data_IF_148820685175
#
_entry.id   IF_148820685175
#
_cell.length_a   1.000
_cell.length_b   1.000
_cell.length_c   1.000
_cell.angle_alpha   90.00
_cell.angle_beta   90.00
_cell.angle_gamma   90.00
#
_symmetry.space_group_name_H-M   'P 1'
#
loop_
_entity.id
_entity.type
_entity.pdbx_description
1 polymer ?
#
# COMPACT_ATOMS: atom_id res chain seq x y z
N UNK A 1 13.47 -18.91 26.61
CA UNK A 1 12.92 -19.98 25.96
C UNK A 1 12.71 -21.09 24.87
N UNK A 2 13.60 -19.98 24.06
CA UNK A 2 13.84 -20.58 22.89
C UNK A 2 14.67 -21.79 22.89
N UNK A 3 15.51 -21.82 23.77
CA UNK A 3 16.48 -22.64 24.19
C UNK A 3 16.45 -23.54 25.34
N UNK A 4 15.19 -23.89 25.23
CA UNK A 4 15.53 -25.01 26.33
C UNK A 4 15.61 -26.19 26.28
N UNK A 5 15.95 -26.42 24.59
CA UNK A 5 16.84 -28.38 24.72
C UNK A 5 17.74 -28.19 24.11
N UNK A 6 18.24 -27.13 24.04
CA UNK A 6 19.80 -27.05 23.34
C UNK A 6 19.73 -27.33 21.58
N UNK A 7 18.53 -27.52 20.92
CA UNK A 7 18.62 -27.57 19.93
C UNK A 7 18.83 -26.77 18.49
N UNK A 8 18.76 -25.54 19.28
CA UNK A 8 19.27 -24.63 18.49
C UNK A 8 19.22 -23.03 19.07
N UNK A 9 20.14 -22.37 18.34
CA UNK A 9 19.76 -20.82 19.00
C UNK A 9 19.81 -20.09 17.58
N UNK A 10 18.94 -18.97 18.00
CA UNK A 10 18.61 -18.44 16.98
C UNK A 10 18.97 -17.06 17.27
N UNK A 11 19.32 -16.30 16.03
CA UNK A 11 20.22 -14.58 16.73
C UNK A 11 18.79 -13.83 16.31
N UNK A 12 19.05 -12.44 16.89
CA UNK A 12 18.17 -11.74 16.89
C UNK A 12 18.01 -11.06 15.60
N UNK A 13 19.25 -11.20 15.00
CA UNK A 13 18.76 -10.60 13.03
C UNK A 13 18.54 -11.72 12.57
N UNK A 14 18.98 -12.99 13.02
CA UNK A 14 17.63 -14.27 11.81
C UNK A 14 16.35 -14.43 12.40
N UNK A 15 15.68 -13.92 13.44
CA UNK A 15 14.37 -13.65 13.94
C UNK A 15 13.65 -13.00 13.12
N UNK A 16 14.46 -12.00 13.10
CA UNK A 16 13.67 -10.60 12.35
C UNK A 16 13.70 -10.53 10.91
N UNK A 17 14.44 -11.66 10.14
CA UNK A 17 14.35 -12.04 8.61
C UNK A 17 13.75 -12.78 8.66
N UNK A 18 13.27 -14.30 9.58
CA UNK A 18 12.16 -14.88 9.09
C UNK A 18 10.83 -14.50 9.90
N UNK A 19 10.82 -14.12 11.05
CA UNK A 19 9.71 -13.12 11.11
C UNK A 19 8.79 -12.25 10.24
N UNK A 20 9.52 -11.64 10.02
CA UNK A 20 9.35 -10.63 8.53
C UNK A 20 8.39 -11.51 7.44
N UNK A 21 9.59 -12.48 7.19
CA UNK A 21 9.16 -12.92 5.72
C UNK A 21 7.52 -13.77 6.14
N UNK A 22 7.37 -14.30 7.68
CA UNK A 22 6.33 -15.05 7.66
C UNK A 22 4.81 -14.21 8.15
N UNK A 23 5.20 -13.03 8.26
CA UNK A 23 4.44 -11.99 8.53
C UNK A 23 3.94 -11.50 7.24
N UNK A 24 4.55 -11.53 6.46
CA UNK A 24 3.83 -11.34 5.12
C UNK A 24 3.12 -12.37 4.08
N UNK A 25 4.12 -14.29 4.87
CA UNK A 25 2.89 -14.47 4.31
C UNK A 25 1.89 -14.90 4.55
N UNK A 26 1.29 -14.74 5.70
CA UNK A 26 0.38 -14.44 6.85
C UNK A 26 -0.53 -13.60 5.85
N UNK A 27 0.11 -12.03 5.86
CA UNK A 27 -0.70 -10.71 5.32
C UNK A 27 -1.48 -11.56 3.87
N UNK A 28 -0.53 -12.04 3.06
CA UNK A 28 -0.60 -12.80 1.65
C UNK A 28 -2.13 -13.71 1.66
N UNK A 29 -1.86 -14.85 2.74
CA UNK A 29 -3.25 -15.83 2.64
C UNK A 29 -4.37 -15.35 3.01
N UNK A 30 -3.73 -14.39 4.19
CA UNK A 30 -5.29 -13.42 4.38
C UNK A 30 -6.06 -12.96 3.39
N UNK A 31 -5.34 -12.24 2.67
CA UNK A 31 -6.01 -11.34 1.62
C UNK A 31 -6.51 -12.07 0.39
N UNK A 32 -6.01 -13.31 0.04
CA UNK A 32 -6.38 -14.05 -0.98
C UNK A 32 -8.03 -14.99 0.04
N UNK A 33 -7.54 -15.02 1.39
CA UNK A 33 -9.23 -15.69 1.33
C UNK A 33 -9.92 -14.86 1.89
N UNK A 34 -9.95 -13.21 1.93
CA UNK A 34 -10.72 -12.61 1.42
C UNK A 34 -10.94 -12.48 0.54
N UNK A 35 -10.13 -12.25 -0.97
CA UNK A 35 -11.12 -12.44 -1.96
C UNK A 35 -11.81 -13.47 -2.45
N UNK A 36 -11.67 -14.82 -1.58
CA UNK A 36 -12.07 -16.16 -2.00
C UNK A 36 -13.93 -16.04 -0.95
N UNK A 37 -13.61 -15.08 -0.18
CA UNK A 37 -15.21 -14.89 0.32
C UNK A 37 -16.25 -13.94 -0.27
N UNK A 38 -15.03 -12.51 -1.09
CA UNK A 38 -15.91 -12.19 -1.88
C UNK A 38 -16.18 -12.66 -2.90
N UNK A 39 -16.01 -13.74 -3.53
CA UNK A 39 -16.44 -14.54 -4.61
C UNK A 39 -17.87 -15.51 -4.55
N UNK A 40 -17.72 -15.86 -2.85
CA UNK A 40 -18.75 -16.82 -2.49
C UNK A 40 -20.40 -16.20 -2.74
N UNK A 41 -21.28 -16.90 -3.30
CA UNK A 41 -22.76 -16.45 -3.14
C UNK A 41 -23.12 -16.16 -1.77
N UNK A 42 -24.01 -15.27 -1.62
CA UNK A 42 -24.26 -14.45 -0.72
C UNK A 42 -25.44 -15.61 0.16
N UNK A 43 -25.60 -15.98 0.95
CA UNK A 43 -26.48 -17.26 0.95
C UNK A 43 -26.56 -16.90 2.60
N UNK A 44 -26.08 -16.45 3.35
CA UNK A 44 -26.44 -16.14 4.90
C UNK A 44 -26.16 -14.79 5.52
N UNK A 45 -27.01 -14.76 6.91
CA UNK A 45 -26.56 -13.76 7.19
C UNK A 45 -25.28 -14.02 8.19
N UNK A 46 -24.85 -15.08 8.83
CA UNK A 46 -23.39 -15.31 8.74
C UNK A 46 -22.50 -14.95 8.18
N UNK A 47 -22.59 -15.03 7.27
CA UNK A 47 -21.51 -14.69 5.74
C UNK A 47 -21.76 -12.94 5.75
N UNK A 48 -22.32 -12.09 5.73
CA UNK A 48 -22.61 -11.06 6.07
C UNK A 48 -21.49 -10.23 6.85
N UNK A 49 -21.84 -10.80 8.08
CA UNK A 49 -21.17 -10.68 9.77
C UNK A 49 -19.51 -10.75 9.54
N UNK A 50 -19.64 -12.56 8.72
CA UNK A 50 -17.87 -12.69 8.92
C UNK A 50 -17.23 -11.53 7.72
N UNK A 51 -17.36 -11.32 6.82
CA UNK A 51 -16.76 -10.49 5.67
C UNK A 51 -16.88 -9.05 6.58
N UNK A 52 -17.59 -8.62 7.22
CA UNK A 52 -18.09 -7.37 7.99
C UNK A 52 -16.36 -7.38 8.74
N UNK A 53 -16.14 -8.73 9.36
CA UNK A 53 -15.18 -8.90 10.41
C UNK A 53 -14.23 -8.60 9.45
N UNK A 54 -13.94 -9.21 8.92
CA UNK A 54 -12.48 -9.46 8.01
C UNK A 54 -12.48 -8.16 7.01
N UNK A 55 -13.29 -7.30 6.78
CA UNK A 55 -13.10 -5.53 6.13
C UNK A 55 -12.70 -5.14 7.04
N UNK A 56 -13.03 -5.23 8.33
CA UNK A 56 -12.74 -4.17 9.56
C UNK A 56 -11.62 -4.66 10.05
N UNK A 57 -10.59 -5.56 9.96
CA UNK A 57 -9.13 -6.51 10.19
C UNK A 57 -8.75 -5.59 9.30
N UNK A 58 -9.03 -5.69 8.18
CA UNK A 58 -8.82 -4.55 6.89
C UNK A 58 -8.34 -3.36 6.83
N UNK A 59 -8.93 -2.69 7.49
CA UNK A 59 -9.17 -1.54 7.62
C UNK A 59 -7.73 -0.69 8.32
N UNK A 60 -7.05 -1.63 8.95
CA UNK A 60 -6.07 -1.10 9.73
C UNK A 60 -4.73 -1.23 8.36
N UNK A 61 -4.79 -1.82 7.40
CA UNK A 61 -4.14 -1.28 5.92
C UNK A 61 -4.44 -0.81 5.25
N UNK A 62 -5.92 -0.48 5.14
CA UNK A 62 -6.41 0.68 4.61
C UNK A 62 -5.73 1.84 4.76
N UNK A 63 -4.84 2.58 3.79
CA UNK A 63 -4.76 4.44 3.63
C UNK A 63 -5.54 4.92 3.20
N UNK A 64 -6.08 6.20 3.07
CA UNK A 64 -5.90 7.04 1.87
C UNK A 64 -5.11 7.99 2.39
N UNK A 65 -4.09 8.84 1.74
CA UNK A 65 -3.46 9.52 1.78
C UNK A 65 -3.14 10.63 0.66
N UNK A 66 -2.79 12.31 1.10
CA UNK A 66 -2.24 12.87 -0.01
C UNK A 66 -1.07 12.24 -1.05
N UNK A 67 -1.43 12.38 -2.10
CA UNK A 67 0.06 12.04 -2.82
C UNK A 67 1.01 12.83 -2.69
N UNK A 68 1.99 11.87 -2.50
CA UNK A 68 3.52 12.38 -2.61
C UNK A 68 3.84 13.15 -3.97
N UNK A 69 3.72 13.80 -3.64
CA UNK A 69 3.85 14.71 -5.56
C UNK A 69 5.31 14.71 -5.04
N UNK A 70 6.16 14.91 -6.00
CA UNK A 70 7.63 14.68 -6.78
C UNK A 70 7.83 16.35 -6.59
N UNK A 71 8.50 16.75 -5.73
CA UNK A 71 8.50 18.24 -6.29
C UNK A 71 10.01 18.39 -7.32
N UNK A 72 9.19 19.00 -8.18
CA UNK A 72 10.05 18.90 -9.85
C UNK A 72 9.80 19.73 -9.76
N UNK A 73 11.06 20.61 -10.27
CA UNK A 73 11.23 22.28 -10.28
C UNK A 73 11.51 22.10 -12.26
N UNK A 74 10.60 21.21 -12.81
CA UNK A 74 10.82 20.59 -14.26
C UNK A 74 9.39 20.88 -14.32
N UNK A 75 8.60 21.79 -15.19
CA UNK A 75 7.39 21.92 -15.80
C UNK A 75 6.92 20.37 -16.66
N UNK A 76 7.60 19.93 -16.96
CA UNK A 76 7.31 18.46 -17.83
C UNK A 76 7.20 17.26 -17.14
N UNK A 77 7.42 17.65 -15.52
CA UNK A 77 7.82 16.42 -14.69
C UNK A 77 6.40 16.93 -13.32
N UNK A 78 5.76 17.96 -13.72
CA UNK A 78 4.24 18.37 -12.66
C UNK A 78 3.68 17.18 -12.71
N UNK A 79 3.40 16.39 -13.56
CA UNK A 79 2.36 15.15 -13.49
C UNK A 79 2.81 13.56 -13.28
N UNK A 80 3.99 13.28 -12.52
CA UNK A 80 4.64 12.60 -12.32
C UNK A 80 4.62 12.55 -10.71
N UNK A 81 4.15 11.21 -10.04
CA UNK A 81 3.65 11.00 -8.57
C UNK A 81 4.95 9.54 -8.18
N UNK A 82 5.34 10.08 -7.42
CA UNK A 82 5.54 8.65 -6.68
C UNK A 82 4.95 7.75 -6.07
N UNK A 83 4.97 6.76 -6.47
CA UNK A 83 4.17 5.58 -5.25
C UNK A 83 4.56 5.29 -3.95
N UNK A 84 3.62 5.36 -2.98
CA UNK A 84 4.25 5.29 -1.34
C UNK A 84 4.94 3.95 -1.12
N UNK A 85 6.21 4.29 -0.46
CA UNK A 85 6.75 3.05 -0.20
C UNK A 85 6.77 1.83 0.38
N UNK A 86 4.91 2.11 0.91
CA UNK A 86 4.64 0.78 1.84
C UNK A 86 3.29 -0.02 0.99
N UNK A 87 3.64 0.51 -0.26
CA UNK A 87 2.54 0.22 -0.87
C UNK A 87 2.48 -1.54 -1.00
N UNK A 88 1.63 -2.22 -1.29
CA UNK A 88 1.43 -3.26 -1.50
C UNK A 88 0.09 -3.81 -2.82
N UNK A 89 -0.87 -3.04 -2.54
CA UNK A 89 -1.87 -2.80 -3.65
C UNK A 89 -2.53 -1.56 -4.11
N UNK A 90 -2.93 -1.32 -5.14
CA UNK A 90 -3.37 -0.11 -5.44
C UNK A 90 -5.18 -0.09 -5.14
N UNK A 91 -5.45 0.96 -4.74
CA UNK A 91 -7.24 0.57 -4.57
C UNK A 91 -7.68 1.58 -5.68
N UNK A 92 -7.90 2.90 -5.27
CA UNK A 92 -7.93 3.79 -6.53
C UNK A 92 -7.15 5.20 -5.89
N UNK A 93 -7.35 5.80 -7.56
CA UNK A 93 -6.26 7.14 -7.46
C UNK A 93 -7.47 7.91 -7.45
N UNK A 94 -7.37 8.98 -6.98
CA UNK A 94 -8.49 10.37 -7.27
C UNK A 94 -7.54 11.57 -7.34
N UNK A 95 -8.26 12.38 -8.35
CA UNK A 95 -7.86 13.51 -9.14
C UNK A 95 -8.37 14.72 -8.39
N UNK A 96 -7.89 15.55 -7.55
CA UNK A 96 -8.49 16.67 -6.43
C UNK A 96 -8.89 17.62 -7.16
N UNK A 97 -9.92 18.06 -7.56
CA UNK A 97 -10.59 19.18 -8.27
C UNK A 97 -11.60 20.22 -7.07
N UNK A 98 -10.86 20.20 -5.83
CA UNK A 98 -12.01 20.59 -5.17
C UNK A 98 -13.28 19.28 -4.40
N UNK A 99 -14.45 19.97 -4.55
CA UNK A 99 -15.71 19.14 -4.11
C UNK A 99 -15.67 18.43 -5.24
N UNK A 100 -15.47 18.19 -6.85
CA UNK A 100 -15.64 16.72 -7.31
C UNK A 100 -13.75 16.44 -7.93
N UNK A 101 -13.92 14.83 -6.95
CA UNK A 101 -12.76 14.50 -7.47
C UNK A 101 -12.68 12.81 -8.15
N UNK A 102 -12.82 13.04 -9.66
CA UNK A 102 -13.28 12.06 -10.41
C UNK A 102 -12.25 11.03 -9.99
N UNK A 103 -12.47 9.82 -9.40
CA UNK A 103 -11.04 8.54 -10.15
C UNK A 103 -10.39 8.63 -11.59
N UNK A 104 -9.35 8.79 -11.36
CA UNK A 104 -8.34 7.85 -12.22
C UNK A 104 -8.46 7.05 -12.85
N UNK A 105 -8.50 6.66 -14.36
CA UNK A 105 -8.41 5.56 -14.85
C UNK A 105 -6.87 5.09 -14.85
N UNK A 106 -6.80 4.29 -14.61
CA UNK A 106 -5.12 3.71 -14.63
C UNK A 106 -5.11 2.77 -15.94
N UNK A 107 -4.83 3.11 -17.17
CA UNK A 107 -4.25 2.75 -18.71
C UNK A 107 -2.97 2.30 -18.82
N UNK A 108 -2.94 0.91 -19.71
CA UNK A 108 -1.73 0.80 -20.20
C UNK A 108 -0.92 1.76 -20.76
N UNK A 109 0.70 1.97 -20.66
CA UNK A 109 1.01 3.18 -21.28
C UNK A 109 1.26 3.05 -22.96
N UNK A 110 0.69 1.87 -23.82
CA UNK A 110 0.06 2.11 -25.14
C UNK A 110 -1.48 2.54 -24.99
N UNK A 111 -2.18 2.84 -24.43
CA UNK A 111 -3.61 2.99 -24.36
C UNK A 111 -3.38 4.36 -24.47
N UNK A 112 -2.67 4.90 -22.82
CA UNK A 112 -2.21 6.48 -22.74
C UNK A 112 -1.47 6.91 -23.15
N UNK A 113 -0.94 6.34 -24.44
CA UNK A 113 -0.20 7.34 -25.72
C UNK A 113 -1.45 7.65 -27.04
N UNK A 114 -1.66 6.67 -26.92
CA UNK A 114 -2.88 6.66 -28.16
C UNK A 114 -4.00 7.21 -27.42
N UNK A 115 -4.65 7.20 -26.00
CA UNK A 115 -5.69 8.84 -26.12
C UNK A 115 -5.01 9.86 -26.23
N UNK A 116 -3.84 10.06 -25.30
CA UNK A 116 -3.27 11.57 -25.22
C UNK A 116 -3.51 12.15 -26.76
N UNK A 117 -2.83 11.30 -27.76
CA UNK A 117 -2.41 11.78 -29.50
C UNK A 117 -3.93 11.92 -29.66
N UNK A 118 -5.00 11.47 -29.43
CA UNK A 118 -6.02 11.63 -30.00
C UNK A 118 -7.03 12.52 -29.47
N UNK A 119 -7.15 13.57 -30.77
CA UNK A 119 -8.42 15.01 -30.19
C UNK A 119 -9.84 13.97 -29.83
N UNK A 120 -10.18 13.03 -29.98
CA UNK A 120 -11.49 12.90 -29.72
C UNK A 120 -11.55 12.22 -28.42
N UNK A 121 -10.52 11.63 -28.00
CA UNK A 121 -10.59 10.82 -26.62
C UNK A 121 -9.62 11.29 -25.98
N UNK A 122 -8.79 12.73 -26.11
CA UNK A 122 -7.73 13.49 -25.21
C UNK A 122 -8.76 13.19 -23.76
N UNK A 123 -8.10 13.32 -22.57
CA UNK A 123 -8.64 13.06 -21.21
C UNK A 123 -8.75 14.71 -21.19
N UNK A 124 -10.08 14.53 -20.02
CA UNK A 124 -10.19 16.06 -19.35
C UNK A 124 -10.42 15.96 -17.81
N UNK A 125 -9.73 17.00 -17.72
CA UNK A 125 -9.80 16.94 -15.94
C UNK A 125 -11.07 16.73 -15.36
N UNK A 126 -12.48 16.18 -16.08
CA UNK A 126 -13.66 15.39 -15.59
C UNK A 126 -13.05 13.70 -15.91
N UNK A 127 -12.73 13.76 -16.84
CA UNK A 127 -12.00 12.23 -17.34
C UNK A 127 -10.72 11.93 -17.09
N UNK A 128 -9.73 12.32 -16.14
CA UNK A 128 -8.11 11.71 -16.01
C UNK A 128 -7.60 10.36 -16.07
N UNK A 129 -6.91 10.43 -16.76
CA UNK A 129 -6.24 8.96 -16.79
C UNK A 129 -4.99 8.61 -16.68
N UNK A 130 -4.13 7.65 -15.73
CA UNK A 130 -3.13 7.80 -15.48
C UNK A 130 -2.22 6.17 -16.16
N UNK A 131 -0.77 6.45 -16.68
CA UNK A 131 -0.02 5.38 -16.43
C UNK A 131 0.80 4.93 -15.51
N UNK A 132 0.88 3.52 -15.18
CA UNK A 132 1.86 3.25 -14.36
C UNK A 132 2.69 2.64 -14.30
N UNK A 133 4.13 3.37 -14.27
CA UNK A 133 5.10 2.72 -14.85
C UNK A 133 6.90 2.96 -13.68
N UNK A 134 7.71 1.85 -13.74
CA UNK A 134 8.87 2.04 -12.49
C UNK A 134 8.50 3.05 -11.69
N UNK A 135 7.28 2.23 -10.77
CA UNK A 135 7.04 2.78 -9.34
C UNK A 135 6.48 4.41 -9.33
N UNK A 136 6.38 4.83 -10.60
CA UNK A 136 5.33 6.24 -10.58
C UNK A 136 4.49 6.07 -11.36
N UNK A 137 3.34 7.12 -10.76
CA UNK A 137 2.17 7.11 -11.77
C UNK A 137 2.23 8.63 -12.15
N UNK A 138 2.47 8.50 -13.39
CA UNK A 138 1.91 9.44 -14.73
C UNK A 138 0.56 10.13 -14.84
N UNK A 139 0.09 11.40 -14.46
CA UNK A 139 -1.13 11.40 -14.67
C UNK A 139 -1.82 12.32 -15.85
N UNK A 140 -2.23 12.68 -16.75
CA UNK A 140 -3.16 13.24 -17.74
C UNK A 140 -4.30 13.52 -17.44
N UNK A 141 -4.94 15.07 -17.55
CA UNK A 141 -3.64 16.46 -17.89
C UNK A 141 -3.44 16.69 -16.30
N UNK A 142 -2.29 16.97 -16.80
CA UNK A 142 -1.01 17.68 -15.67
C UNK A 142 -2.70 18.99 -14.98
N UNK A 143 -2.50 18.59 -13.77
CA UNK A 143 -3.31 19.18 -12.72
C UNK A 143 -2.33 20.72 -12.52
N UNK A 144 -3.27 21.47 -13.11
CA UNK A 144 -2.91 22.92 -13.14
C UNK A 144 -3.74 23.75 -11.97
N UNK A 145 -4.59 23.44 -11.03
CA UNK A 145 -5.76 24.25 -10.67
C UNK A 145 -4.72 24.53 -9.18
N UNK A 146 -4.50 26.00 -9.15
CA UNK A 146 -4.09 26.22 -7.89
C UNK A 146 -4.61 25.98 -6.25
N UNK A 147 -5.34 24.64 -6.18
CA UNK A 147 -5.72 24.78 -4.82
C UNK A 147 -5.12 23.78 -3.80
N UNK A 148 -3.91 24.20 -4.64
CA UNK A 148 -2.64 23.47 -3.39
C UNK A 148 -2.13 22.06 -3.48
N UNK A 149 -1.16 22.09 -3.16
CA UNK A 149 -0.28 20.99 -2.56
C UNK A 149 -0.57 19.08 -2.74
N UNK A 150 -1.74 18.84 -3.12
CA UNK A 150 -2.36 17.12 -3.09
C UNK A 150 -3.21 16.93 -4.28
N UNK A 151 -2.65 17.13 -4.69
CA UNK A 151 -3.32 17.13 -6.29
C UNK A 151 -3.97 15.77 -6.94
N UNK A 152 -3.60 14.39 -6.15
CA UNK A 152 -3.71 13.11 -6.29
C UNK A 152 -3.56 12.61 -5.19
N UNK A 153 -4.70 11.77 -4.44
CA UNK A 153 -5.03 10.81 -3.72
C UNK A 153 -4.64 9.69 -3.73
N UNK A 154 -4.43 9.18 -3.64
CA UNK A 154 -4.16 7.57 -3.31
C UNK A 154 -4.77 6.93 -2.30
N UNK A 155 -5.85 5.83 -2.33
CA UNK A 155 -6.40 4.85 -1.80
C UNK A 155 -5.66 3.06 -1.99
N UNK A 156 -4.79 2.96 -1.00
CA UNK A 156 -4.54 1.67 -0.88
C UNK A 156 -4.35 0.55 0.43
N UNK A 157 -3.49 -0.45 0.07
CA UNK A 157 -3.44 -1.29 1.15
C UNK A 157 -1.87 -1.24 1.22
N UNK A 158 -1.32 -0.72 2.16
CA UNK A 158 -0.02 -0.93 2.46
C UNK A 158 0.46 -2.56 3.15
N UNK A 159 1.95 -2.18 2.77
CA UNK A 159 2.16 -3.69 3.51
C UNK A 159 2.25 -3.87 5.15
N UNK A 160 2.46 -4.58 5.71
CA UNK A 160 2.40 -4.62 7.09
C UNK A 160 3.98 -4.25 7.65
N UNK A 161 4.06 -3.69 8.84
CA UNK A 161 5.48 -3.22 9.02
C UNK A 161 6.49 -4.10 9.48
N UNK A 162 7.77 -4.02 9.01
CA UNK A 162 8.36 -5.31 9.47
C UNK A 162 8.38 -5.61 11.33
N UNK A 163 8.55 -6.98 11.63
CA UNK A 163 8.98 -7.09 12.35
C UNK A 163 9.99 -6.76 13.27
N UNK A 164 10.49 -6.07 14.23
CA UNK A 164 12.03 -5.85 14.79
C UNK A 164 11.86 -6.42 15.99
N UNK A 165 12.50 -7.15 16.54
CA UNK A 165 13.05 -7.64 17.96
C UNK A 165 14.51 -6.31 18.29
N UNK A 166 14.19 -5.44 18.87
CA UNK A 166 15.15 -4.28 19.09
C UNK A 166 16.41 -4.98 20.00
N UNK A 167 18.07 -4.74 19.66
CA UNK A 167 18.92 -5.55 20.45
C UNK A 167 20.09 -4.32 19.79
N UNK A 168 20.83 -4.23 20.97
CA UNK A 168 21.92 -3.49 20.73
C UNK A 168 23.33 -4.73 20.84
N UNK A 169 24.05 -4.73 20.37
CA UNK A 169 25.27 -5.49 20.64
C UNK A 169 26.58 -4.98 21.75
N UNK A 170 26.49 -5.24 22.92
CA UNK A 170 27.30 -5.10 24.01
C UNK A 170 28.83 -4.59 23.58
N UNK A 171 29.79 -4.20 24.45
CA UNK A 171 31.17 -4.03 24.32
C UNK A 171 31.72 -5.64 24.11
N UNK A 172 30.82 -6.57 24.99
CA UNK A 172 31.69 -8.10 24.77
C UNK A 172 30.62 -9.05 23.65
N UNK A 173 30.23 -8.52 22.67
CA UNK A 173 29.48 -9.30 21.70
C UNK A 173 27.88 -9.86 22.04
N UNK A 174 27.73 -9.65 23.01
CA UNK A 174 26.25 -9.76 23.68
C UNK A 174 25.11 -9.16 23.22
N UNK A 175 24.09 -9.86 22.80
CA UNK A 175 22.55 -8.87 22.89
C UNK A 175 21.80 -8.25 24.15
N UNK A 176 22.09 -7.01 23.91
CA UNK A 176 21.21 -6.45 25.05
C UNK A 176 19.77 -6.09 24.35
N UNK A 177 18.64 -6.38 25.00
CA UNK A 177 17.60 -6.08 24.35
C UNK A 177 17.16 -4.70 24.53
N UNK A 178 16.44 -4.05 23.64
CA UNK A 178 16.39 -2.83 24.32
C UNK A 178 14.97 -1.88 24.51
N UNK A 179 14.09 -3.32 24.77
CA UNK A 179 12.86 -2.74 24.84
C UNK A 179 11.64 -2.50 24.01
N UNK A 180 11.56 -2.01 22.87
CA UNK A 180 10.82 -2.30 21.46
C UNK A 180 10.73 -3.68 21.08
N UNK A 181 9.40 -4.02 21.47
CA UNK A 181 8.91 -4.64 20.45
C UNK A 181 7.86 -4.65 20.04
N UNK A 182 8.12 -4.50 18.43
CA UNK A 182 6.97 -4.05 17.02
C UNK A 182 6.37 -5.34 16.47
N UNK A 183 5.38 -5.91 17.23
CA UNK A 183 5.18 -7.22 17.00
C UNK A 183 3.50 -6.90 16.50
N UNK A 184 2.84 -6.67 15.38
CA UNK A 184 1.49 -6.28 14.95
C UNK A 184 1.15 -7.77 14.69
N UNK A 185 1.05 -8.57 16.09
CA UNK A 185 0.60 -9.79 16.43
C UNK A 185 -0.62 -9.76 16.91
N UNK A 186 -1.68 -9.13 16.82
CA UNK A 186 -3.36 -8.67 17.27
C UNK A 186 -4.07 -9.14 16.36
N UNK A 187 -3.59 -10.10 15.52
CA UNK A 187 -5.00 -10.45 14.54
C UNK A 187 -5.06 -12.09 14.40
N UNK A 188 -4.20 -12.76 15.17
CA UNK A 188 -4.97 -14.11 15.85
C UNK A 188 -5.49 -14.51 17.57
N UNK A 189 -6.71 -14.02 17.70
CA UNK A 189 -7.60 -14.25 18.69
C UNK A 189 -8.93 -14.26 18.68
#
# INVERSE_FOLDING_TARGET
ILNKEQRGYITPYEFNQLATQVQLEIFERFFEDYNQYLRMPRTNVEFASRIEHIRNEFEVFQKSGPSITIPSTDPQTDNIYNQPSDLHRFGSVNYNKGFNSPEIEIVSAREYTEQTLSPLTTPTSDFPIAKYKENKITVFPTVTDTYASNDVTFNYIRKPKDVVWGYTIGSLGQYVYSGEFNVLFKFIT
#
